data_IF_226036419379
#
_entry.id   IF_226036419379
#
_cell.length_a   1.000
_cell.length_b   1.000
_cell.length_c   1.000
_cell.angle_alpha   90.00
_cell.angle_beta   90.00
_cell.angle_gamma   90.00
#
_symmetry.space_group_name_H-M   'P 1'
#
loop_
_entity.id
_entity.type
_entity.pdbx_description
1 polymer ?
#
# COMPACT_ATOMS: atom_id res chain seq x y z
N UNK A 1 -1.65 14.20 9.49
CA UNK A 1 -1.28 13.58 8.96
C UNK A 1 -2.10 12.98 7.77
N UNK A 2 -2.00 12.31 6.27
CA UNK A 2 -2.26 11.68 5.52
C UNK A 2 -1.38 10.65 4.86
N UNK A 3 -2.38 9.52 4.93
CA UNK A 3 -1.65 8.27 4.28
C UNK A 3 -2.08 7.87 3.03
N UNK A 4 -1.49 7.63 1.78
CA UNK A 4 -1.72 7.47 1.00
C UNK A 4 -1.06 5.70 0.29
N UNK A 5 -1.81 5.06 0.09
CA UNK A 5 -1.80 3.25 0.27
C UNK A 5 -1.55 3.61 -1.98
N UNK A 6 -0.62 2.95 -1.88
CA UNK A 6 -0.72 2.45 -3.22
C UNK A 6 -0.41 0.68 -2.92
N UNK A 7 -1.50 0.44 -3.38
CA UNK A 7 -1.66 -1.38 -3.29
C UNK A 7 -0.90 -2.17 -4.58
N UNK A 8 0.29 -2.86 -3.69
CA UNK A 8 0.59 -4.00 -4.77
C UNK A 8 0.17 -5.54 -4.52
N UNK A 9 0.08 -6.24 -5.28
CA UNK A 9 0.11 -8.17 -5.44
C UNK A 9 1.28 -8.66 -5.38
N UNK A 10 2.17 -8.32 -4.09
CA UNK A 10 3.56 -9.06 -5.01
C UNK A 10 4.40 -10.16 -3.81
N UNK A 11 3.56 -10.45 -2.77
CA UNK A 11 4.17 -11.08 -1.77
C UNK A 11 3.40 -12.53 -1.41
N UNK A 12 2.20 -12.60 -2.19
CA UNK A 12 1.78 -13.94 -1.96
C UNK A 12 1.15 -14.07 -3.15
N UNK A 13 0.56 -15.97 -3.15
CA UNK A 13 0.01 -16.08 -4.39
C UNK A 13 -1.46 -15.60 -4.56
N UNK A 14 -1.99 -15.46 -3.66
CA UNK A 14 -3.32 -14.47 -3.13
C UNK A 14 -3.28 -13.01 -3.26
N UNK A 15 -2.10 -12.33 -3.41
CA UNK A 15 -2.17 -10.70 -2.90
C UNK A 15 -2.43 -10.26 -3.92
N UNK A 16 -2.49 -10.25 -5.68
CA UNK A 16 -3.09 -9.44 -6.41
C UNK A 16 -4.68 -9.91 -6.19
N UNK A 17 -4.88 -10.86 -6.07
CA UNK A 17 -6.44 -11.06 -6.17
C UNK A 17 -6.94 -10.42 -4.95
N UNK A 18 -6.52 -10.52 -4.02
CA UNK A 18 -7.28 -9.34 -2.98
C UNK A 18 -6.91 -8.38 -2.36
N UNK A 19 -5.73 -7.40 -3.34
CA UNK A 19 -5.43 -6.25 -3.85
C UNK A 19 -6.78 -5.69 -4.24
N UNK A 20 -7.34 -6.55 -5.82
CA UNK A 20 -8.02 -6.08 -6.91
C UNK A 20 -8.86 -6.46 -5.94
N UNK A 21 -9.74 -7.35 -5.04
CA UNK A 21 -10.85 -7.08 -4.08
C UNK A 21 -11.82 -5.87 -3.66
N UNK A 22 -10.02 -5.54 -3.14
CA UNK A 22 -10.05 -4.24 -2.33
C UNK A 22 -10.71 -3.01 -3.19
N UNK A 23 -9.73 -2.92 -4.00
CA UNK A 23 -10.04 -1.67 -5.25
C UNK A 23 -11.14 -1.77 -5.94
N UNK A 24 -12.25 -3.18 -6.20
CA UNK A 24 -13.27 -3.74 -6.72
C UNK A 24 -13.99 -2.97 -5.86
N UNK A 25 -13.87 -2.84 -4.37
CA UNK A 25 -15.56 -2.61 -3.35
C UNK A 25 -15.69 -1.26 -3.62
N UNK A 26 -17.26 -0.91 -3.54
CA UNK A 26 -17.93 0.34 -3.22
C UNK A 26 -17.27 1.19 -2.67
N UNK A 27 -16.18 1.22 -1.71
CA UNK A 27 -15.65 2.33 -1.14
C UNK A 27 -13.92 1.31 -1.00
N UNK A 28 -13.12 1.73 -1.75
CA UNK A 28 -11.58 0.96 -1.48
C UNK A 28 -11.03 1.62 -0.37
N UNK A 29 -11.34 2.89 -0.27
CA UNK A 29 -10.50 3.56 0.54
C UNK A 29 -10.65 3.03 2.16
N UNK A 30 -12.13 2.86 2.50
CA UNK A 30 -12.79 2.12 3.90
C UNK A 30 -12.59 0.61 3.58
N UNK A 31 -12.96 0.11 2.61
CA UNK A 31 -12.15 -1.30 2.91
C UNK A 31 -10.66 -1.55 3.43
N UNK A 32 -10.04 -0.83 2.71
CA UNK A 32 -8.51 -0.66 3.27
C UNK A 32 -8.62 -0.47 4.33
N UNK A 33 -8.93 0.65 4.99
CA UNK A 33 -8.86 0.66 6.44
C UNK A 33 -9.04 -0.41 7.37
N UNK A 34 -10.81 -1.21 7.04
CA UNK A 34 -11.02 -1.85 7.71
C UNK A 34 -10.37 -3.41 7.67
N UNK A 35 -9.86 -3.64 6.18
CA UNK A 35 -8.85 -4.67 6.37
C UNK A 35 -7.81 -5.03 7.20
N UNK A 36 -7.11 -3.39 7.20
CA UNK A 36 -5.58 -2.90 7.69
C UNK A 36 -6.11 -3.46 9.61
N UNK A 37 -7.19 -2.56 9.86
CA UNK A 37 -7.42 -2.66 11.04
C UNK A 37 -7.71 -4.37 11.81
N UNK A 38 -8.44 -5.08 10.92
CA UNK A 38 -9.03 -6.49 11.35
C UNK A 38 -7.78 -7.15 11.50
N UNK A 39 -6.39 -7.05 10.82
CA UNK A 39 -5.56 -7.48 10.69
C UNK A 39 -5.25 -8.78 9.77
N UNK A 40 -5.99 -7.98 8.58
CA UNK A 40 -5.83 -8.90 7.12
C UNK A 40 -7.21 -9.91 7.22
N UNK A 41 -8.12 -9.95 8.47
CA UNK A 41 -9.40 -11.15 9.14
C UNK A 41 -10.77 -10.81 8.15
N UNK A 42 -10.48 -9.28 7.54
CA UNK A 42 -11.68 -9.00 6.85
C UNK A 42 -12.42 -9.76 5.98
N UNK A 43 -13.38 -10.56 5.69
CA UNK A 43 -13.60 -11.06 4.65
C UNK A 43 -14.25 -10.07 3.39
N UNK A 44 -13.50 -10.64 2.28
CA UNK A 44 -13.56 -10.03 1.04
C UNK A 44 -14.14 -10.87 0.11
N UNK A 45 -15.06 -9.73 -0.71
CA UNK A 45 -15.83 -10.66 -2.15
C UNK A 45 -14.76 -10.73 -2.94
N UNK A 46 -13.95 -11.34 -3.02
CA UNK A 46 -12.77 -11.75 -4.06
C UNK A 46 -13.67 -12.41 -5.56
N UNK A 47 -13.27 -11.30 -6.32
CA UNK A 47 -13.95 -11.67 -7.79
C UNK A 47 -13.50 -12.50 -8.84
N UNK A 48 -14.32 -13.56 -8.84
CA UNK A 48 -13.62 -14.90 -10.16
C UNK A 48 -12.35 -14.56 -10.79
N UNK A 49 -12.11 -13.48 -10.94
CA UNK A 49 -11.48 -12.46 -12.16
C UNK A 49 -11.34 -11.03 -11.76
N UNK A 50 -10.11 -10.69 -11.57
CA UNK A 50 -9.61 -9.15 -11.69
C UNK A 50 -9.74 -9.18 -12.94
N UNK A 51 -10.33 -7.49 -12.81
CA UNK A 51 -10.57 -6.54 -14.03
C UNK A 51 -9.39 -6.23 -14.59
N UNK A 52 -9.12 -6.15 -16.04
CA UNK A 52 -8.06 -5.38 -16.80
C UNK A 52 -7.60 -4.06 -15.65
N UNK A 53 -8.81 -3.21 -15.48
CA UNK A 53 -8.34 -2.09 -15.16
C UNK A 53 -7.80 -1.96 -13.63
N UNK A 54 -8.27 -2.79 -12.93
CA UNK A 54 -7.34 -3.52 -11.52
C UNK A 54 -6.48 -3.88 -11.91
N UNK A 55 -6.33 -4.64 -12.84
CA UNK A 55 -4.76 -5.22 -13.15
C UNK A 55 -3.73 -4.04 -13.32
N UNK A 56 -4.29 -3.72 -14.12
CA UNK A 56 -3.31 -1.95 -14.50
C UNK A 56 -3.33 -1.20 -13.85
N UNK A 57 -3.63 -0.85 -12.94
CA UNK A 57 -3.35 -0.07 -11.32
C UNK A 57 -2.71 -1.06 -10.37
N UNK A 58 -2.51 -2.35 -9.81
CA UNK A 58 -1.20 -3.07 -9.64
C UNK A 58 -0.19 -2.82 -10.47
N UNK A 59 -0.06 -3.15 -11.83
CA UNK A 59 0.98 -3.49 -12.20
C UNK A 59 1.70 -2.16 -12.05
N UNK A 60 1.32 -1.11 -12.38
CA UNK A 60 1.19 0.54 -12.35
C UNK A 60 2.14 0.91 -10.94
N UNK A 61 1.79 0.53 -9.89
CA UNK A 61 1.82 0.92 -8.55
C UNK A 61 3.07 -0.04 -8.23
N UNK A 62 3.24 -1.28 -8.92
CA UNK A 62 4.59 -2.73 -8.95
C UNK A 62 5.66 -2.08 -9.07
N UNK A 63 5.62 -1.70 -10.22
CA UNK A 63 6.50 -0.69 -11.34
C UNK A 63 6.98 0.68 -10.72
N UNK A 64 6.12 1.44 -10.02
CA UNK A 64 6.52 2.53 -9.28
C UNK A 64 7.51 2.20 -8.31
N UNK A 65 6.94 1.03 -7.43
CA UNK A 65 7.96 0.30 -6.52
C UNK A 65 8.41 -0.31 -6.41
N UNK A 66 9.07 -0.48 -7.67
CA UNK A 66 10.52 -1.17 -8.26
C UNK A 66 11.63 0.08 -8.53
N UNK A 67 10.88 0.88 -9.55
CA UNK A 67 11.50 2.50 -9.95
C UNK A 67 12.49 2.67 -8.72
N UNK A 68 11.20 2.90 -7.80
CA UNK A 68 11.68 3.44 -6.80
C UNK A 68 12.76 2.56 -5.30
N UNK A 69 13.11 1.60 -6.06
CA UNK A 69 14.21 0.40 -5.32
C UNK A 69 13.57 -0.30 -4.54
N UNK A 70 12.49 -0.33 -3.95
CA UNK A 70 11.99 -1.13 -2.85
C UNK A 70 11.59 -2.86 -3.50
N UNK A 71 11.92 -3.61 -2.86
CA UNK A 71 11.30 -5.37 -2.93
C UNK A 71 10.44 -5.77 -1.86
N UNK A 72 10.32 -4.73 -0.82
CA UNK A 72 9.34 -5.38 0.78
C UNK A 72 8.87 -4.19 0.48
N UNK A 73 7.89 -4.64 1.10
CA UNK A 73 6.34 -3.96 1.95
C UNK A 73 6.10 -3.91 3.64
N UNK A 74 6.45 -3.05 4.32
CA UNK A 74 5.84 -1.24 3.60
C UNK A 74 6.82 -1.15 3.15
N UNK A 75 6.86 -0.21 2.30
CA UNK A 75 7.84 1.11 1.50
C UNK A 75 7.04 2.53 1.61
N UNK A 76 7.73 3.19 2.30
CA UNK A 76 7.13 4.52 2.77
C UNK A 76 8.21 5.80 2.48
N UNK A 77 7.40 6.55 1.45
CA UNK A 77 8.01 7.66 1.12
C UNK A 77 7.57 8.99 2.00
N UNK A 78 8.14 9.76 2.01
CA UNK A 78 7.74 11.48 2.56
C UNK A 78 8.84 12.29 2.22
N UNK A 79 8.35 13.25 1.92
CA UNK A 79 8.69 14.64 1.97
C UNK A 79 9.93 15.31 2.71
N UNK A 80 11.05 15.21 3.01
CA UNK A 80 12.02 16.40 3.96
C UNK A 80 11.85 17.53 3.70
N UNK A 81 12.00 18.36 5.12
CA UNK A 81 11.88 20.12 5.04
C UNK A 81 12.44 20.62 3.97
N UNK A 82 13.74 19.86 3.27
CA UNK A 82 14.61 20.38 2.11
C UNK A 82 14.15 19.81 0.52
N UNK A 83 12.82 19.64 0.59
CA UNK A 83 12.60 19.43 -0.38
C UNK A 83 12.83 17.82 -0.99
N UNK A 84 13.62 17.08 -0.38
CA UNK A 84 14.28 15.48 -0.50
C UNK A 84 13.35 14.81 -0.62
N UNK A 85 13.08 13.52 -1.49
CA UNK A 85 12.12 12.42 -1.03
C UNK A 85 13.10 11.67 0.09
N UNK A 86 12.56 11.14 0.58
CA UNK A 86 12.44 9.94 1.73
C UNK A 86 12.11 8.95 1.49
N UNK A 87 12.79 7.21 1.99
CA UNK A 87 12.04 6.22 2.14
C UNK A 87 12.39 5.88 3.13
N UNK A 88 11.78 4.81 3.91
CA UNK A 88 11.56 3.70 4.78
C UNK A 88 10.57 2.54 4.40
N UNK A 89 11.44 1.38 4.81
CA UNK A 89 11.01 0.11 4.22
C UNK A 89 11.45 -0.90 5.63
N UNK A 90 10.01 -1.67 5.60
CA UNK A 90 9.59 -2.34 6.67
C UNK A 90 8.82 -1.34 7.66
N UNK A 91 8.91 -1.63 9.38
CA UNK A 91 8.47 -1.21 10.12
C UNK A 91 9.33 -0.14 10.62
N UNK A 92 8.68 1.35 10.85
CA UNK A 92 9.89 2.43 11.25
C UNK A 92 9.53 2.34 13.01
N UNK A 93 10.90 2.23 13.06
CA UNK A 93 11.60 2.94 14.87
C UNK A 93 11.18 4.05 15.33
N UNK A 94 10.56 4.15 16.77
CA UNK A 94 10.03 5.26 16.79
C UNK A 94 10.59 6.79 16.77
N UNK A 95 11.70 6.94 16.45
CA UNK A 95 12.62 7.91 15.78
C UNK A 95 12.26 8.60 14.40
N UNK A 96 12.38 6.95 13.71
CA UNK A 96 11.78 7.28 12.09
C UNK A 96 10.49 7.50 11.79
N UNK A 97 9.49 7.28 12.86
CA UNK A 97 7.92 7.05 12.51
C UNK A 97 8.11 8.31 13.62
N UNK A 98 8.26 9.05 13.84
CA UNK A 98 8.46 10.51 14.13
C UNK A 98 8.55 11.56 13.23
N UNK A 99 9.33 11.29 12.18
CA UNK A 99 9.90 11.95 11.44
C UNK A 99 8.68 12.04 10.31
N UNK A 100 8.35 10.41 10.32
CA UNK A 100 7.51 10.58 9.02
C UNK A 100 5.96 11.13 9.40
N UNK A 101 5.40 11.01 10.45
CA UNK A 101 4.43 11.79 10.75
C UNK A 101 4.60 13.29 11.27
N UNK A 102 5.51 13.98 10.70
CA UNK A 102 5.96 15.74 10.59
C UNK A 102 6.07 15.77 12.17
N UNK A 103 6.17 15.02 13.38
CA UNK A 103 6.09 14.97 14.76
C UNK A 103 7.55 15.78 14.85
N UNK A 104 7.75 17.11 15.65
CA UNK A 104 8.98 17.83 15.98
C UNK A 104 9.81 16.58 17.21
#
# INVERSE_FOLDING_TARGET
>A
MQLRTLLVGVIKPESPATAAAILASKDPAKTWQEYESSGGKLKLNVPANVSTEQMKVLSANEKLMDDLGANVTPAIYYMSKENTLQQAVGLPDQKTLNIIMGNK
#
